data_IF_031044380370
#
_entry.id   IF_031044380370
#
_cell.length_a   1.000
_cell.length_b   1.000
_cell.length_c   1.000
_cell.angle_alpha   90.00
_cell.angle_beta   90.00
_cell.angle_gamma   90.00
#
_symmetry.space_group_name_H-M   'P 1'
#
loop_
_entity.id
_entity.type
_entity.pdbx_description
1 polymer ?
#
# COMPACT_ATOMS: atom_id res chain seq x y z
N UNK A 1 14.25 -21.67 2.79
CA UNK A 1 13.19 -21.18 2.48
C UNK A 1 12.31 -21.51 1.61
N UNK A 2 11.01 -22.49 1.70
CA UNK A 2 10.24 -22.16 0.49
C UNK A 2 9.55 -20.80 0.08
N UNK A 3 9.44 -20.24 -0.93
CA UNK A 3 9.10 -19.24 -0.80
C UNK A 3 7.21 -19.50 -1.27
N UNK A 4 6.22 -18.53 -1.07
CA UNK A 4 4.89 -19.29 -1.10
C UNK A 4 4.44 -19.02 -2.55
N UNK A 5 3.68 -20.01 -3.15
CA UNK A 5 3.45 -20.25 -3.96
C UNK A 5 3.07 -18.74 -5.17
N UNK A 6 3.57 -18.47 -6.57
CA UNK A 6 3.00 -17.47 -7.22
C UNK A 6 1.09 -17.32 -7.53
N UNK A 7 0.89 -16.53 -6.82
CA UNK A 7 -0.93 -16.75 -7.18
C UNK A 7 -1.31 -17.07 -5.58
N UNK A 8 -0.64 -17.38 -4.58
CA UNK A 8 -1.16 -17.56 -3.12
C UNK A 8 -0.72 -16.45 -2.29
N UNK A 9 -1.88 -15.86 -1.20
CA UNK A 9 -1.77 -15.23 -0.36
C UNK A 9 -0.75 -15.19 0.73
N UNK A 10 -0.11 -14.59 1.29
CA UNK A 10 0.50 -14.33 2.45
C UNK A 10 0.10 -14.85 3.79
N UNK A 11 0.60 -15.61 4.29
CA UNK A 11 -0.38 -15.87 5.78
C UNK A 11 0.57 -14.77 7.04
N UNK A 12 -0.70 -14.44 7.64
CA UNK A 12 -0.15 -14.01 8.60
C UNK A 12 0.76 -13.87 9.58
N UNK A 13 1.87 -13.71 9.19
CA UNK A 13 3.40 -14.12 10.24
C UNK A 13 4.09 -12.64 10.76
N UNK A 14 4.80 -13.38 11.88
CA UNK A 14 5.27 -11.37 12.28
C UNK A 14 6.38 -11.11 11.25
N UNK A 15 7.12 -11.69 10.50
CA UNK A 15 7.86 -11.06 8.98
C UNK A 15 6.77 -10.22 8.41
N UNK A 16 5.67 -10.85 8.14
CA UNK A 16 4.19 -9.85 7.36
C UNK A 16 4.31 -8.65 8.44
N UNK A 17 3.85 -9.01 9.28
CA UNK A 17 3.20 -7.33 10.39
C UNK A 17 4.68 -6.78 10.08
N UNK A 18 6.11 -7.09 10.72
CA UNK A 18 6.79 -6.15 10.15
C UNK A 18 6.94 -5.72 8.70
N UNK A 19 7.12 -6.15 7.92
CA UNK A 19 6.87 -5.31 6.82
C UNK A 19 5.95 -4.53 6.43
N UNK A 20 4.49 -5.19 7.03
CA UNK A 20 3.30 -3.84 6.92
C UNK A 20 3.67 -2.52 7.40
N UNK A 21 4.34 -2.64 8.84
CA UNK A 21 4.71 -1.53 9.73
C UNK A 21 5.99 -0.53 9.03
N UNK A 22 6.95 -1.35 8.60
CA UNK A 22 7.72 -0.77 7.38
C UNK A 22 7.38 -0.11 6.44
N UNK A 23 6.55 -0.43 5.32
CA UNK A 23 5.53 0.26 4.87
C UNK A 23 4.64 1.36 5.37
N UNK A 24 4.73 1.88 6.04
CA UNK A 24 4.01 2.92 7.34
C UNK A 24 4.98 4.05 7.32
N UNK A 25 6.09 3.71 7.24
CA UNK A 25 7.60 5.00 6.83
C UNK A 25 7.90 4.65 6.06
N UNK A 26 7.71 3.74 4.77
CA UNK A 26 9.02 4.08 3.41
C UNK A 26 7.75 4.34 2.20
N UNK A 27 6.59 4.56 2.67
CA UNK A 27 5.60 5.02 1.66
C UNK A 27 5.47 6.57 1.61
N UNK A 28 5.17 7.15 3.05
CA UNK A 28 5.23 8.36 3.30
C UNK A 28 6.93 9.21 2.50
N UNK A 29 7.68 8.92 2.69
CA UNK A 29 8.75 8.68 2.09
C UNK A 29 8.95 8.95 0.67
N UNK A 30 8.52 8.19 0.08
CA UNK A 30 8.51 8.04 -1.44
C UNK A 30 7.59 8.85 -2.07
N UNK A 31 6.29 8.93 -1.26
CA UNK A 31 5.68 10.47 -1.33
C UNK A 31 6.07 11.68 -1.66
N UNK A 32 6.34 11.79 -0.44
CA UNK A 32 7.16 13.40 -0.34
C UNK A 32 8.16 13.56 -1.63
N UNK A 33 8.44 12.98 -2.15
CA UNK A 33 9.44 13.56 -2.87
C UNK A 33 9.03 14.07 -4.42
N UNK A 34 7.77 13.94 -4.25
CA UNK A 34 6.30 14.24 -5.28
C UNK A 34 5.60 15.37 -4.86
N UNK A 35 4.88 14.71 -3.47
CA UNK A 35 3.85 15.48 -3.11
C UNK A 35 4.53 16.30 -1.45
N UNK A 36 4.74 17.24 -1.79
CA UNK A 36 5.68 17.97 -0.13
C UNK A 36 4.87 18.05 0.45
N UNK A 37 3.53 17.85 0.70
CA UNK A 37 2.15 17.70 1.61
C UNK A 37 2.48 16.35 2.48
N UNK A 38 3.12 15.53 2.19
CA UNK A 38 3.51 13.78 2.50
C UNK A 38 4.55 14.04 3.73
N UNK A 39 5.21 14.96 3.24
CA UNK A 39 6.70 15.15 4.53
C UNK A 39 6.17 15.27 5.98
N UNK A 40 4.56 15.35 5.99
CA UNK A 40 4.64 15.71 7.58
C UNK A 40 2.81 15.38 7.62
N UNK A 41 2.77 13.76 6.43
CA UNK A 41 1.69 13.02 7.08
C UNK A 41 2.26 11.50 6.69
N UNK A 42 1.50 10.98 7.68
CA UNK A 42 2.05 9.18 8.01
C UNK A 42 1.29 8.39 7.69
N UNK A 43 1.46 7.21 7.14
CA UNK A 43 0.24 6.19 7.28
C UNK A 43 0.21 5.53 8.89
N UNK A 44 -0.87 4.66 9.11
CA UNK A 44 -1.11 3.80 10.03
C UNK A 44 -1.24 2.47 9.80
N UNK A 45 -0.99 1.06 9.74
CA UNK A 45 -1.30 0.03 9.61
C UNK A 45 -1.58 0.17 8.34
N UNK A 46 -1.37 -0.59 7.14
CA UNK A 46 -1.47 -1.17 6.24
C UNK A 46 -2.57 -2.01 6.05
N UNK A 47 -3.81 -2.27 6.06
CA UNK A 47 -4.44 -3.48 5.85
C UNK A 47 -5.13 -4.42 4.67
N UNK A 48 -4.21 -4.84 3.84
CA UNK A 48 -4.78 -5.46 2.81
C UNK A 48 -5.84 -6.38 2.47
N UNK A 49 -6.96 -5.90 1.83
CA UNK A 49 -8.12 -7.05 1.75
C UNK A 49 -7.21 -8.13 0.47
N UNK A 50 -6.27 -7.70 -0.15
CA UNK A 50 -5.44 -8.64 -0.90
C UNK A 50 -3.98 -8.21 -1.26
N UNK A 51 -3.15 -9.13 -0.61
CA UNK A 51 -1.80 -9.91 -0.68
C UNK A 51 -1.40 -11.24 -0.93
N UNK A 52 -0.93 -10.87 -2.04
CA UNK A 52 -0.73 -11.83 -2.92
C UNK A 52 1.00 -12.19 -3.10
N UNK A 53 1.69 -13.11 -3.63
CA UNK A 53 2.73 -13.35 -4.26
C UNK A 53 2.72 -12.69 -5.66
N UNK A 54 2.82 -12.21 -6.55
CA UNK A 54 2.97 -11.83 -7.81
C UNK A 54 4.17 -12.64 -9.13
N UNK A 55 5.42 -12.78 -8.38
CA UNK A 55 6.71 -13.49 -9.15
C UNK A 55 7.61 -13.13 -8.08
N UNK A 56 8.87 -13.34 -8.85
CA UNK A 56 10.54 -13.88 -7.54
C UNK A 56 10.41 -12.49 -6.79
N UNK A 57 10.23 -12.48 -5.89
CA UNK A 57 10.16 -11.62 -4.76
C UNK A 57 9.41 -10.39 -5.11
N UNK A 58 8.11 -10.40 -5.84
CA UNK A 58 6.80 -9.51 -6.08
C UNK A 58 6.01 -9.61 -5.51
N UNK A 59 5.63 -8.75 -4.59
CA UNK A 59 4.27 -8.64 -4.20
C UNK A 59 3.20 -7.93 -4.50
N UNK A 60 1.67 -8.04 -4.66
CA UNK A 60 0.57 -6.84 -4.31
C UNK A 60 0.16 -6.78 -3.24
N UNK A 61 -0.10 -5.68 -2.74
CA UNK A 61 -1.41 -5.34 -1.60
C UNK A 61 -2.52 -4.44 -1.73
N UNK A 62 -3.01 -4.90 -1.77
CA UNK A 62 -4.39 -3.61 -2.08
C UNK A 62 -5.43 -3.79 -0.96
N UNK A 63 -6.17 -2.79 -0.53
CA UNK A 63 -6.77 -2.41 0.90
C UNK A 63 -6.52 -0.93 1.03
N UNK A 64 -6.80 -1.01 2.50
CA UNK A 64 -7.06 0.90 3.04
C UNK A 64 -5.68 0.41 3.81
N UNK A 65 -5.29 2.15 3.97
CA UNK A 65 -4.61 2.44 5.29
C UNK A 65 -4.80 3.61 5.79
N UNK A 66 -4.53 3.58 7.09
CA UNK A 66 -5.31 4.95 8.49
C UNK A 66 -4.65 6.09 8.16
N UNK A 67 -4.43 7.12 7.72
CA UNK A 67 -3.96 8.39 7.54
C UNK A 67 -4.36 9.04 9.54
N UNK A 68 -2.59 8.91 10.26
CA UNK A 68 -2.48 9.30 11.41
C UNK A 68 -3.10 10.57 11.86
N UNK A 69 -2.92 11.39 10.74
CA UNK A 69 -3.08 12.99 10.99
C UNK A 69 -4.69 13.15 11.17
N UNK A 70 -5.71 12.74 10.78
CA UNK A 70 -6.54 12.60 10.86
C UNK A 70 -7.89 11.78 11.21
N UNK A 71 -7.01 10.54 11.72
CA UNK A 71 -7.92 9.03 12.18
C UNK A 71 -8.92 8.61 10.92
N UNK A 72 -8.91 8.67 9.42
CA UNK A 72 -9.41 8.97 8.09
C UNK A 72 -8.42 7.50 7.54
N UNK A 73 -9.55 6.90 6.86
CA UNK A 73 -9.18 5.68 6.23
C UNK A 73 -8.76 5.87 4.84
N UNK A 74 -8.21 5.64 3.92
CA UNK A 74 -8.10 5.79 2.41
C UNK A 74 -7.66 4.36 1.66
N UNK A 75 -8.50 4.19 0.62
CA UNK A 75 -7.32 2.82 -0.35
C UNK A 75 -6.37 3.38 -0.39
N UNK A 76 -5.51 1.87 -1.07
CA UNK A 76 -4.04 1.47 -1.03
C UNK A 76 -4.10 0.11 -2.02
N UNK A 77 -3.00 1.04 -3.09
CA UNK A 77 -2.61 0.01 -4.01
C UNK A 77 -0.87 -0.37 -3.86
N UNK A 78 -0.53 -1.44 -3.56
CA UNK A 78 1.61 -1.27 -3.72
C UNK A 78 1.90 -2.80 -4.44
N UNK A 79 2.36 -2.41 -5.63
CA UNK A 79 3.18 -3.22 -6.08
C UNK A 79 4.91 -3.20 -5.88
N UNK A 80 5.36 -3.89 -5.48
CA UNK A 80 6.44 -4.09 -5.00
C UNK A 80 7.44 -5.24 -5.44
N UNK A 81 8.80 -5.27 -5.58
CA UNK A 81 9.80 -6.21 -5.39
C UNK A 81 10.95 -5.79 -4.59
N UNK A 82 11.17 -6.93 -3.47
CA UNK A 82 12.08 -6.87 -2.69
C UNK A 82 13.19 -7.39 -3.33
N UNK A 83 14.61 -6.87 -2.47
CA UNK A 83 15.88 -7.39 -3.16
C UNK A 83 16.00 -8.38 -2.13
N UNK A 84 17.23 -9.55 -2.94
CA UNK A 84 17.04 -10.72 -2.31
C UNK A 84 17.90 -10.93 -0.53
N UNK A 85 18.88 -10.32 -0.59
CA UNK A 85 20.29 -9.77 -0.04
C UNK A 85 19.95 -9.06 1.17
N UNK A 86 19.72 -7.79 0.69
CA UNK A 86 19.50 -6.77 1.78
C UNK A 86 17.92 -6.60 2.48
N UNK A 87 17.53 -5.92 3.57
CA UNK A 87 16.22 -4.99 3.50
C UNK A 87 16.03 -3.80 2.66
N UNK A 88 15.67 -4.03 1.57
CA UNK A 88 15.39 -3.24 0.38
C UNK A 88 14.57 -3.65 -0.57
N UNK A 89 13.47 -2.44 -0.97
CA UNK A 89 12.62 -2.38 -2.15
C UNK A 89 13.23 -1.91 -3.04
N UNK A 90 13.10 -2.74 -4.74
CA UNK A 90 13.76 -2.56 -5.58
C UNK A 90 13.29 -1.58 -7.05
N UNK A 91 12.11 -1.63 -6.79
CA UNK A 91 11.10 -1.06 -7.46
C UNK A 91 9.46 -0.70 -6.25
N UNK A 92 9.24 -0.01 -6.56
CA UNK A 92 7.41 -0.17 -5.73
C UNK A 92 6.75 0.44 -7.18
N UNK A 93 5.59 0.43 -6.93
CA UNK A 93 4.52 1.07 -7.68
C UNK A 93 3.13 1.53 -6.73
N UNK A 94 3.14 2.67 -5.69
CA UNK A 94 2.09 3.08 -4.98
C UNK A 94 1.38 4.00 -5.34
N UNK A 95 0.16 3.57 -5.19
CA UNK A 95 -1.40 4.22 -5.57
C UNK A 95 -2.13 4.75 -4.20
N UNK A 96 -2.46 5.16 -3.47
CA UNK A 96 -3.04 5.90 -2.37
C UNK A 96 -3.83 7.04 -2.56
N UNK A 97 -5.34 6.91 -1.91
CA UNK A 97 -6.32 7.52 -2.03
C UNK A 97 -7.57 7.50 -3.38
N UNK A 98 -8.58 7.62 -3.33
CA UNK A 98 -9.50 7.94 -4.22
C UNK A 98 -9.53 9.57 -4.14
N UNK A 99 -9.74 10.59 -5.98
CA UNK A 99 -9.90 11.50 -5.98
C UNK A 99 -11.54 11.99 -5.60
N UNK A 100 -11.23 12.92 -4.94
CA UNK A 100 -12.81 13.70 -4.87
C UNK A 100 -12.91 15.01 -5.65
N UNK A 101 -14.01 16.17 -5.42
CA UNK A 101 -14.30 17.22 -5.82
C UNK A 101 -13.41 18.17 -4.92
N UNK A 102 -13.00 17.72 -3.63
CA UNK A 102 -12.38 18.61 -2.63
C UNK A 102 -10.99 18.15 -2.64
N UNK A 103 -9.97 17.39 -3.37
CA UNK A 103 -8.93 16.51 -2.86
C UNK A 103 -9.34 14.44 -2.12
N UNK A 104 -8.31 14.38 -2.02
CA UNK A 104 -8.15 13.33 -2.05
C UNK A 104 -9.81 13.20 -0.37
N UNK A 105 -10.46 11.78 -0.50
CA UNK A 105 -11.72 11.54 -0.36
C UNK A 105 -11.31 10.69 0.91
N UNK A 106 -11.14 11.53 1.85
CA UNK A 106 -11.42 10.57 3.41
C UNK A 106 -12.49 10.38 3.54
N UNK A 107 -12.04 9.31 4.88
CA UNK A 107 -13.29 8.73 5.11
C UNK A 107 -13.15 7.97 6.72
N UNK A 108 -13.87 8.18 7.80
CA UNK A 108 -14.28 8.19 9.10
C UNK A 108 -13.44 6.58 9.17
N UNK A 109 -12.47 7.10 10.42
CA UNK A 109 -11.79 5.33 10.25
C UNK A 109 -13.38 4.38 10.89
N UNK A 110 -14.14 5.01 12.04
CA UNK A 110 -15.16 3.97 12.22
C UNK A 110 -16.24 3.45 11.13
N UNK A 111 -15.47 3.83 9.75
CA UNK A 111 -16.12 3.41 8.92
C UNK A 111 -15.30 2.22 7.82
N UNK A 112 -13.90 1.45 8.61
CA UNK A 112 -13.08 0.78 8.01
C UNK A 112 -13.58 -0.49 7.28
N UNK A 113 -14.16 -1.23 7.80
CA UNK A 113 -15.11 -2.31 7.70
C UNK A 113 -15.98 -2.10 6.75
N UNK A 114 -16.66 -1.11 6.27
CA UNK A 114 -17.76 -0.78 4.85
C UNK A 114 -16.79 -0.37 3.72
N UNK A 115 -15.57 0.23 4.15
CA UNK A 115 -14.62 0.80 2.82
C UNK A 115 -14.09 -0.29 2.15
N UNK A 116 -13.66 -1.16 3.30
CA UNK A 116 -12.87 -2.21 3.02
C UNK A 116 -13.87 -3.43 2.17
N UNK A 117 -14.95 -3.39 2.36
CA UNK A 117 -16.02 -3.99 1.47
C UNK A 117 -16.50 -3.51 0.35
N UNK A 118 -16.02 -2.34 0.18
CA UNK A 118 -16.70 -1.48 -0.84
C UNK A 118 -15.35 -1.75 -1.94
N UNK A 119 -14.29 -1.93 -1.75
CA UNK A 119 -13.14 -2.10 -2.00
C UNK A 119 -12.97 -3.68 -3.36
N UNK A 120 -13.57 -4.47 -2.83
CA UNK A 120 -13.85 -5.68 -3.44
C UNK A 120 -13.82 -5.55 -4.50
N UNK A 121 -13.22 -6.10 -5.47
CA UNK A 121 -13.02 -6.45 -7.22
C UNK A 121 -13.47 -5.04 -7.83
N UNK A 122 -13.03 -3.80 -6.76
CA UNK A 122 -13.03 -2.68 -7.56
C UNK A 122 -11.48 -1.71 -7.90
N UNK A 123 -10.54 -2.56 -7.70
CA UNK A 123 -9.09 -1.54 -8.10
C UNK A 123 -8.96 -1.05 -9.19
N UNK A 124 -9.35 -1.32 -10.44
CA UNK A 124 -9.51 -0.80 -11.72
C UNK A 124 -10.39 0.24 -11.67
N UNK A 125 -11.42 0.42 -10.62
CA UNK A 125 -12.34 1.49 -10.90
C UNK A 125 -11.30 2.97 -10.31
N UNK A 126 -10.81 2.94 -9.16
CA UNK A 126 -10.35 3.58 -8.12
C UNK A 126 -9.46 4.57 -9.33
N UNK A 127 -10.01 5.92 -9.40
CA UNK A 127 -9.55 7.13 -9.59
C UNK A 127 -8.42 7.90 -8.51
N UNK A 128 -7.01 7.30 -8.51
CA UNK A 128 -5.91 7.42 -7.37
C UNK A 128 -5.76 9.32 -7.55
N UNK A 129 -5.69 9.20 -6.34
CA UNK A 129 -5.62 10.82 -5.80
C UNK A 129 -3.80 10.92 -5.80
N UNK A 130 -3.29 9.96 -5.71
CA UNK A 130 -2.05 10.02 -5.42
C UNK A 130 -1.32 9.11 -6.43
N UNK A 131 0.18 9.17 -7.06
CA UNK A 131 0.69 7.31 -8.07
C UNK A 131 2.09 7.84 -7.93
N UNK A 132 3.04 7.39 -7.72
CA UNK A 132 4.25 7.34 -7.46
C UNK A 132 5.07 5.64 -7.69
N UNK A 133 6.17 5.96 -8.27
CA UNK A 133 7.00 5.33 -8.74
C UNK A 133 8.24 5.12 -7.85
N UNK A 134 8.86 4.08 -7.36
CA UNK A 134 10.48 4.00 -6.84
C UNK A 134 10.54 3.21 -7.60
N UNK A 135 12.34 3.54 -8.07
CA UNK A 135 13.56 2.67 -8.28
C UNK A 135 12.72 2.01 -10.00
N UNK A 136 13.58 1.00 -10.15
CA UNK A 136 13.55 0.57 -11.67
C UNK A 136 13.16 -0.77 -11.74
N UNK A 137 11.91 -0.77 -12.98
CA UNK A 137 11.19 -2.04 -13.10
C UNK A 137 11.52 -2.60 -14.19
N UNK A 138 12.82 -3.56 -13.89
CA UNK A 138 13.54 -4.35 -14.96
C UNK A 138 12.59 -5.19 -15.95
N UNK A 139 12.05 -4.92 -17.08
CA UNK A 139 11.24 -5.90 -17.67
C UNK A 139 12.18 -7.58 -18.08
#
# INVERSE_FOLDING_TARGET
MNQTAVGASFEETEDFRQLMGALDYFIPEVLAELYPEWKSDTLDDVIPLVAERTGEREAVFFGMSWLIRDQSVVPMYLQLQIDPAIDRINWLECRIGERGPQGMLRRPGSSFDKQLYRLQGREDQIDWAYRVTYGEKHR
#
